data_IF_791863483092
#
_entry.id   IF_791863483092
#
_cell.length_a   1.000
_cell.length_b   1.000
_cell.length_c   1.000
_cell.angle_alpha   90.00
_cell.angle_beta   90.00
_cell.angle_gamma   90.00
#
_symmetry.space_group_name_H-M   'P 1'
#
loop_
_entity.id
_entity.type
_entity.pdbx_description
1 polymer ?
#
# COMPACT_ATOMS: atom_id res chain seq x y z
N UNK A 1 27.17 21.29 45.82
CA UNK A 1 25.46 20.71 45.54
C UNK A 1 25.51 20.85 44.31
N UNK A 2 24.87 19.05 43.53
CA UNK A 2 24.71 19.32 41.82
C UNK A 2 23.13 20.04 41.56
N UNK A 3 23.51 20.98 40.11
CA UNK A 3 22.54 21.37 39.83
C UNK A 3 22.13 21.30 38.15
N UNK A 4 23.25 19.84 37.69
CA UNK A 4 23.33 19.47 36.67
C UNK A 4 22.26 17.64 36.41
N UNK A 5 21.22 17.85 37.11
CA UNK A 5 20.43 16.40 36.95
C UNK A 5 19.14 16.84 36.83
N UNK A 6 18.80 18.04 35.65
CA UNK A 6 17.36 17.95 35.48
C UNK A 6 17.25 18.39 33.98
N UNK A 7 17.76 18.11 33.02
CA UNK A 7 17.47 18.51 31.70
C UNK A 7 16.82 17.10 31.47
N UNK A 8 15.68 16.51 31.65
CA UNK A 8 15.05 15.74 30.63
C UNK A 8 15.76 15.19 29.58
N UNK A 9 15.70 13.42 29.65
CA UNK A 9 16.16 13.28 28.38
C UNK A 9 14.98 13.38 27.67
N UNK A 10 14.86 14.44 26.45
CA UNK A 10 13.71 14.57 25.56
C UNK A 10 14.21 12.52 24.73
N UNK A 11 13.54 11.87 24.73
CA UNK A 11 13.50 10.92 24.29
C UNK A 11 13.45 10.79 22.27
N UNK A 12 15.01 11.19 22.17
CA UNK A 12 15.45 10.93 20.60
C UNK A 12 15.20 9.71 20.31
N UNK A 13 14.13 9.97 19.14
CA UNK A 13 13.40 8.72 18.61
C UNK A 13 14.67 8.10 17.81
N UNK A 14 14.65 7.25 18.55
CA UNK A 14 15.45 5.89 17.79
C UNK A 14 14.86 4.61 16.46
N UNK A 15 15.90 4.09 15.84
CA UNK A 15 15.45 3.06 14.79
C UNK A 15 14.57 2.44 15.95
N UNK A 16 14.78 1.51 16.67
CA UNK A 16 13.93 0.81 17.51
C UNK A 16 12.71 1.43 18.30
N UNK A 17 12.68 2.60 18.89
CA UNK A 17 11.63 3.15 18.82
C UNK A 17 10.22 3.44 18.08
N UNK A 18 11.02 3.43 17.00
CA UNK A 18 10.05 3.54 15.48
C UNK A 18 9.60 2.83 15.13
N UNK A 19 9.98 1.66 15.37
CA UNK A 19 10.20 -0.37 14.65
C UNK A 19 8.84 -0.61 15.31
N UNK A 20 9.04 -0.38 16.69
CA UNK A 20 8.47 -0.93 17.99
C UNK A 20 6.90 0.02 17.81
N UNK A 21 7.08 0.92 17.75
CA UNK A 21 5.75 2.01 17.35
C UNK A 21 4.93 1.63 16.42
N UNK A 22 5.61 1.41 15.17
CA UNK A 22 5.36 1.01 14.26
C UNK A 22 4.50 -0.27 14.17
N UNK A 23 5.42 -1.46 14.65
CA UNK A 23 4.75 -2.87 14.62
C UNK A 23 3.54 -3.08 15.09
N UNK A 24 3.72 -2.22 16.82
CA UNK A 24 2.35 -2.41 17.50
C UNK A 24 1.12 -1.75 16.73
N UNK A 25 1.20 -0.62 15.89
CA UNK A 25 0.36 0.55 15.23
C UNK A 25 -0.59 -0.80 14.13
N UNK A 26 -0.07 -1.29 13.41
CA UNK A 26 -0.50 -2.53 12.57
C UNK A 26 -0.63 -3.88 12.89
N UNK A 27 -0.77 -4.25 14.29
CA UNK A 27 -0.65 -5.41 15.45
C UNK A 27 0.00 -6.41 14.82
N UNK A 28 1.54 -6.38 14.85
CA UNK A 28 2.41 -6.75 14.21
C UNK A 28 3.44 -7.26 15.53
N UNK A 29 4.04 -8.43 15.47
CA UNK A 29 4.90 -8.77 16.64
C UNK A 29 6.39 -7.65 16.56
N UNK A 30 6.56 -6.96 17.86
CA UNK A 30 7.75 -6.11 17.80
C UNK A 30 8.93 -6.53 18.03
N UNK A 31 8.77 -7.76 18.08
CA UNK A 31 9.95 -8.93 17.64
C UNK A 31 10.38 -9.53 16.15
N UNK A 32 11.40 -9.22 15.76
CA UNK A 32 11.37 -9.43 14.21
C UNK A 32 11.60 -10.92 13.98
N UNK A 33 11.55 -11.56 14.93
CA UNK A 33 10.99 -12.98 15.16
C UNK A 33 10.10 -13.66 15.96
N UNK A 34 9.28 -15.14 15.89
CA UNK A 34 9.49 -16.09 17.04
C UNK A 34 10.03 -17.04 17.51
N UNK A 35 10.27 -17.68 18.12
CA UNK A 35 10.86 -18.96 18.86
C UNK A 35 10.24 -20.05 18.06
N UNK A 36 10.15 -20.73 17.47
CA UNK A 36 9.24 -21.94 17.10
C UNK A 36 10.41 -23.38 17.95
N UNK A 37 9.65 -24.53 18.37
CA UNK A 37 10.51 -25.67 18.68
C UNK A 37 10.03 -26.41 17.70
N UNK A 38 10.93 -27.23 17.63
CA UNK A 38 11.11 -28.10 15.78
C UNK A 38 11.74 -29.44 16.62
N UNK A 39 11.28 -30.65 16.43
CA UNK A 39 11.49 -31.94 17.05
C UNK A 39 10.80 -32.72 17.59
N UNK A 40 11.05 -34.30 18.17
CA UNK A 40 9.91 -35.14 18.72
C UNK A 40 9.49 -34.04 20.09
N UNK A 41 8.78 -34.47 20.22
CA UNK A 41 8.15 -33.80 21.41
C UNK A 41 8.65 -34.47 22.96
N UNK A 42 8.72 -35.93 22.58
CA UNK A 42 8.86 -36.59 23.46
C UNK A 42 10.14 -36.76 24.78
N UNK A 43 11.11 -36.35 23.79
CA UNK A 43 12.27 -36.32 25.00
C UNK A 43 13.23 -35.18 25.29
N UNK A 44 12.17 -33.80 25.16
CA UNK A 44 12.29 -32.59 25.45
C UNK A 44 13.57 -31.95 25.29
N UNK A 45 13.99 -32.35 24.17
CA UNK A 45 15.00 -31.94 23.14
C UNK A 45 14.85 -31.20 21.38
N UNK A 46 13.70 -30.44 21.67
CA UNK A 46 13.25 -29.80 20.48
C UNK A 46 14.24 -28.81 19.99
N UNK A 47 14.99 -28.19 19.04
CA UNK A 47 15.50 -26.99 18.65
C UNK A 47 14.78 -25.68 18.91
N UNK A 48 15.43 -24.98 19.50
CA UNK A 48 14.74 -23.40 19.07
C UNK A 48 14.67 -22.55 18.20
N UNK A 49 14.05 -22.71 17.08
CA UNK A 49 14.41 -21.79 16.06
C UNK A 49 14.12 -20.21 16.13
N UNK A 50 14.93 -18.97 15.92
CA UNK A 50 14.24 -17.93 15.18
C UNK A 50 13.22 -18.22 13.59
N UNK A 51 12.48 -17.79 13.42
CA UNK A 51 11.49 -17.79 13.04
C UNK A 51 11.32 -16.11 12.44
N UNK A 52 11.54 -15.61 11.44
CA UNK A 52 11.47 -13.74 11.38
C UNK A 52 9.92 -13.83 10.89
N UNK A 53 9.62 -12.55 11.01
CA UNK A 53 7.92 -12.43 11.12
C UNK A 53 7.75 -12.12 10.07
N UNK A 54 8.72 -11.70 8.91
CA UNK A 54 8.75 -11.42 7.46
C UNK A 54 8.79 -10.06 7.32
N UNK A 55 8.87 -9.33 8.80
CA UNK A 55 8.81 -7.55 8.53
C UNK A 55 10.56 -7.18 7.62
N UNK A 56 10.22 -6.19 6.89
CA UNK A 56 11.21 -5.37 6.00
C UNK A 56 12.27 -6.19 4.84
N UNK A 57 10.77 -7.26 4.42
CA UNK A 57 11.71 -8.19 3.66
C UNK A 57 11.22 -7.95 2.13
N UNK A 58 10.10 -7.31 2.11
CA UNK A 58 10.07 -6.67 0.77
C UNK A 58 11.02 -6.25 -0.24
N UNK A 59 11.49 -6.62 -1.35
CA UNK A 59 12.43 -6.79 -2.16
C UNK A 59 11.81 -5.66 -2.95
N UNK A 60 10.91 -5.20 -3.69
CA UNK A 60 10.21 -4.41 -4.25
C UNK A 60 10.00 -3.35 -3.18
N UNK A 61 9.76 -2.76 -1.88
CA UNK A 61 10.27 -1.54 -1.60
C UNK A 61 11.38 -1.03 -0.27
N UNK A 62 11.63 -0.01 -0.52
CA UNK A 62 12.43 0.41 0.47
C UNK A 62 12.54 1.69 1.17
N UNK A 63 12.45 1.92 2.27
CA UNK A 63 12.01 2.68 3.11
C UNK A 63 13.12 3.58 3.66
N UNK A 64 13.41 4.84 3.32
CA UNK A 64 14.53 5.80 4.26
C UNK A 64 13.71 6.58 5.42
N UNK A 65 13.69 6.36 6.44
CA UNK A 65 13.51 7.89 7.74
C UNK A 65 14.86 8.50 7.78
N UNK A 66 14.49 9.76 7.64
CA UNK A 66 14.71 10.46 8.47
C UNK A 66 13.95 11.47 9.24
N UNK A 67 14.75 11.02 10.40
CA UNK A 67 14.60 11.93 11.91
C UNK A 67 14.63 13.10 12.14
N UNK A 68 15.87 13.55 11.84
CA UNK A 68 16.67 14.90 11.41
C UNK A 68 15.33 16.03 10.90
N UNK A 69 14.86 15.56 9.48
CA UNK A 69 13.97 16.19 8.80
C UNK A 69 12.58 15.80 8.80
N UNK A 70 12.26 14.62 9.49
CA UNK A 70 10.55 14.33 9.76
C UNK A 70 10.39 13.52 8.69
N UNK A 71 11.03 13.64 7.43
CA UNK A 71 10.65 12.83 6.04
C UNK A 71 10.65 11.38 6.10
N UNK A 72 10.10 10.65 5.79
CA UNK A 72 10.32 9.36 4.97
C UNK A 72 9.99 9.31 3.75
N UNK A 73 11.04 8.75 2.85
CA UNK A 73 10.98 8.00 1.62
C UNK A 73 10.96 6.74 1.40
N UNK A 74 9.98 6.61 0.62
CA UNK A 74 9.65 4.99 0.29
C UNK A 74 9.60 4.78 -1.08
N UNK A 75 10.76 4.58 -1.72
CA UNK A 75 11.07 3.71 -3.15
C UNK A 75 10.05 2.50 -3.28
N UNK A 76 8.80 2.62 -4.09
CA UNK A 76 8.51 0.98 -4.44
C UNK A 76 8.81 0.67 -5.95
N UNK A 77 9.29 -0.23 -5.91
CA UNK A 77 9.78 -0.89 -7.04
C UNK A 77 8.46 -1.69 -8.35
N UNK A 78 8.22 -1.24 -9.39
CA UNK A 78 7.19 -2.00 -10.25
C UNK A 78 7.85 -2.32 -11.41
N UNK A 79 7.35 -3.58 -12.34
CA UNK A 79 8.09 -3.95 -13.44
C UNK A 79 7.06 -3.56 -14.47
N UNK A 80 6.42 -2.44 -15.07
CA UNK A 80 5.48 -2.07 -15.78
C UNK A 80 5.82 -3.10 -17.39
N UNK A 81 5.27 -3.88 -17.23
CA UNK A 81 5.25 -4.57 -19.05
C UNK A 81 4.50 -3.93 -19.68
N UNK A 82 5.00 -3.51 -20.99
CA UNK A 82 4.82 -2.96 -22.07
C UNK A 82 3.76 -3.85 -23.22
N UNK A 83 3.82 -5.11 -22.75
CA UNK A 83 3.07 -5.84 -23.94
C UNK A 83 2.91 -6.02 -25.31
N UNK A 84 2.02 -5.86 -25.51
CA UNK A 84 1.21 -5.18 -27.02
C UNK A 84 1.14 -4.03 -27.44
N UNK A 85 1.25 -2.79 -26.43
CA UNK A 85 1.00 -1.58 -26.38
C UNK A 85 1.62 -1.02 -27.18
N UNK A 86 1.32 0.23 -28.12
CA UNK A 86 2.31 0.84 -28.62
C UNK A 86 3.28 2.20 -27.51
N UNK A 87 4.67 2.18 -28.04
CA UNK A 87 5.08 2.86 -27.08
C UNK A 87 4.44 3.85 -26.56
N UNK A 88 3.64 4.67 -27.27
CA UNK A 88 3.05 6.12 -26.58
C UNK A 88 2.14 5.85 -25.63
N UNK A 89 1.64 4.95 -25.83
CA UNK A 89 0.17 4.65 -24.63
C UNK A 89 1.39 3.57 -23.52
N UNK A 90 1.99 2.63 -23.62
CA UNK A 90 2.42 2.55 -23.11
C UNK A 90 3.62 3.41 -22.03
N UNK A 91 4.39 4.58 -22.43
CA UNK A 91 4.64 5.55 -21.49
C UNK A 91 3.63 6.43 -20.86
N UNK A 92 2.41 6.59 -21.81
CA UNK A 92 1.34 7.17 -20.58
C UNK A 92 0.63 6.55 -19.69
N UNK A 93 0.42 5.30 -19.77
CA UNK A 93 0.09 4.55 -18.93
C UNK A 93 0.89 4.45 -18.14
N UNK A 94 2.17 4.56 -18.09
CA UNK A 94 3.62 3.81 -17.22
C UNK A 94 3.57 5.66 -16.13
N UNK A 95 3.29 6.53 -17.05
CA UNK A 95 3.46 7.94 -16.29
C UNK A 95 2.52 8.12 -15.40
N UNK A 96 1.20 7.51 -15.83
CA UNK A 96 -0.68 8.13 -14.87
C UNK A 96 0.08 7.06 -13.99
N UNK A 97 0.40 5.54 -13.96
CA UNK A 97 0.56 4.62 -12.78
C UNK A 97 1.06 5.44 -12.00
N UNK A 98 2.58 5.58 -12.23
CA UNK A 98 3.77 6.50 -11.38
C UNK A 98 2.92 7.38 -10.81
N UNK A 99 2.51 8.77 -11.52
CA UNK A 99 1.96 9.37 -10.75
C UNK A 99 0.62 9.07 -9.70
N UNK A 100 -0.57 8.18 -9.99
CA UNK A 100 -1.34 7.84 -9.14
C UNK A 100 -0.84 7.10 -7.63
N UNK A 101 -0.05 6.31 -7.74
CA UNK A 101 0.72 5.75 -6.65
C UNK A 101 1.11 6.62 -6.01
N UNK A 102 2.03 7.77 -6.49
CA UNK A 102 2.95 8.75 -6.01
C UNK A 102 1.84 9.42 -4.93
N UNK A 103 0.46 10.05 -5.67
CA UNK A 103 -0.21 10.79 -5.19
C UNK A 103 -0.91 10.26 -4.04
N UNK A 104 -1.83 9.05 -4.28
CA UNK A 104 -2.71 8.38 -2.68
C UNK A 104 -1.27 7.71 -1.84
N UNK A 105 -0.50 7.52 -2.23
CA UNK A 105 0.13 6.93 -1.11
C UNK A 105 1.25 7.55 -0.45
N UNK A 106 1.40 8.86 -0.77
CA UNK A 106 2.09 10.10 0.00
C UNK A 106 1.44 10.99 0.64
N UNK A 107 1.69 10.39 2.53
CA UNK A 107 0.96 11.48 2.65
C UNK A 107 1.57 11.89 4.28
N UNK A 108 1.00 12.18 5.34
CA UNK A 108 1.74 12.24 6.83
C UNK A 108 1.21 10.78 7.61
N UNK A 109 2.08 10.70 8.50
CA UNK A 109 1.88 9.49 10.07
C UNK A 109 2.52 9.72 10.71
N UNK A 110 1.86 9.26 11.75
CA UNK A 110 2.47 9.84 13.56
C UNK A 110 3.31 8.18 14.06
N UNK A 111 4.39 8.08 14.66
CA UNK A 111 5.46 7.55 14.82
C UNK A 111 5.54 7.36 15.89
N UNK A 112 5.28 7.10 17.15
CA UNK A 112 5.72 7.31 19.04
C UNK A 112 5.56 8.83 18.65
N UNK A 113 4.24 9.07 18.58
CA UNK A 113 4.20 10.45 18.93
C UNK A 113 4.81 11.59 17.68
N UNK A 114 5.58 11.29 17.61
CA UNK A 114 6.33 11.68 16.14
C UNK A 114 5.70 12.03 14.47
N UNK A 115 5.23 13.10 14.31
CA UNK A 115 4.70 13.61 12.82
C UNK A 115 5.63 13.15 12.04
N UNK A 116 5.80 12.99 10.55
CA UNK A 116 6.37 12.19 9.69
C UNK A 116 5.33 12.56 8.62
N UNK A 117 6.19 13.40 7.05
CA UNK A 117 5.85 13.80 5.84
C UNK A 117 6.63 12.63 5.12
N UNK A 118 5.29 11.88 4.45
CA UNK A 118 5.95 10.27 3.46
C UNK A 118 5.80 10.60 2.39
N UNK A 119 6.86 10.30 1.98
CA UNK A 119 6.99 10.68 0.51
C UNK A 119 6.78 9.66 -0.44
N UNK A 120 5.92 8.48 -1.14
CA UNK A 120 6.53 7.45 -1.96
C UNK A 120 6.50 7.87 -3.26
N UNK A 121 7.90 7.17 -4.01
CA UNK A 121 8.02 7.62 -5.22
C UNK A 121 8.38 6.05 -6.27
N UNK A 122 7.34 5.87 -6.79
CA UNK A 122 7.23 4.43 -7.49
C UNK A 122 8.00 4.66 -8.49
N UNK A 123 9.03 3.43 -8.75
CA UNK A 123 10.11 3.46 -9.66
C UNK A 123 9.79 2.44 -10.91
N UNK A 124 10.03 2.20 -11.99
CA UNK A 124 10.28 1.26 -12.68
C UNK A 124 11.36 0.49 -12.55
N UNK A 125 10.70 -0.82 -12.69
CA UNK A 125 12.44 -1.96 -12.57
C UNK A 125 12.44 -3.02 -13.39
N UNK A 126 12.88 -3.21 -14.41
CA UNK A 126 12.59 -4.29 -14.81
C UNK A 126 13.63 -5.34 -14.19
N UNK A 127 13.14 -5.93 -13.09
CA UNK A 127 13.61 -6.86 -11.99
C UNK A 127 12.76 -7.98 -11.67
N UNK A 128 13.06 -8.87 -11.10
CA UNK A 128 12.19 -9.72 -9.53
C UNK A 128 11.95 -9.27 -8.97
N UNK A 129 12.92 -8.30 -8.12
CA UNK A 129 12.49 -7.76 -7.28
C UNK A 129 11.67 -6.40 -7.40
N UNK A 130 10.49 -6.54 -8.10
CA UNK A 130 9.72 -5.66 -8.78
C UNK A 130 8.01 -5.97 -8.79
N UNK A 131 7.27 -5.36 -8.48
CA UNK A 131 5.79 -6.12 -8.89
C UNK A 131 5.73 -6.15 -10.11
N UNK A 132 5.35 -7.20 -10.69
CA UNK A 132 5.06 -7.23 -11.83
C UNK A 132 3.60 -6.69 -12.39
N UNK A 133 3.17 -5.78 -13.16
CA UNK A 133 2.18 -5.20 -13.78
C UNK A 133 2.33 -5.37 -15.05
N UNK A 134 1.07 -6.05 -15.50
CA UNK A 134 0.68 -5.62 -16.69
C UNK A 134 0.28 -4.35 -17.10
N UNK A 135 0.10 -3.31 -18.05
CA UNK A 135 -0.20 -2.45 -18.08
C UNK A 135 -1.27 -2.74 -19.99
N UNK A 136 -2.63 -2.58 -19.59
CA UNK A 136 -3.79 -2.62 -20.76
C UNK A 136 -4.46 -1.38 -21.01
N UNK A 137 -5.13 -1.64 -22.42
CA UNK A 137 -5.91 -0.54 -22.82
C UNK A 137 -7.56 -0.81 -23.20
N UNK A 138 -8.39 -1.11 -22.75
CA UNK A 138 -9.74 -1.21 -22.82
C UNK A 138 -10.11 0.01 -24.18
N UNK A 139 -10.44 -0.93 -24.99
CA UNK A 139 -10.80 -0.06 -26.27
C UNK A 139 -12.55 -0.04 -26.55
N UNK A 140 -13.35 -0.96 -25.78
CA UNK A 140 -13.95 -0.97 -26.39
C UNK A 140 -15.21 0.04 -25.03
N UNK A 141 -16.49 0.75 -25.80
CA UNK A 141 -17.65 1.24 -24.42
C UNK A 141 -17.56 0.18 -23.18
N UNK A 142 -17.45 -0.97 -23.41
CA UNK A 142 -17.85 -1.72 -21.86
C UNK A 142 -16.66 -1.45 -20.63
N UNK A 143 -16.59 -1.66 -19.21
CA UNK A 143 -15.20 -1.46 -18.48
C UNK A 143 -14.98 -2.72 -18.02
N UNK A 144 -13.48 -2.86 -18.59
CA UNK A 144 -12.48 -3.93 -17.98
C UNK A 144 -11.52 -3.33 -16.73
N UNK A 145 -11.88 -5.17 -15.96
CA UNK A 145 -11.51 -4.57 -14.51
C UNK A 145 -10.25 -4.81 -14.46
N UNK A 146 -9.48 -3.63 -13.58
CA UNK A 146 -7.93 -3.62 -13.19
C UNK A 146 -8.10 -5.09 -11.92
N UNK A 147 -7.34 -5.94 -11.84
CA UNK A 147 -6.66 -6.42 -10.51
C UNK A 147 -5.45 -6.96 -9.88
N UNK A 148 -5.35 -6.77 -8.86
CA UNK A 148 -4.37 -7.81 -8.44
C UNK A 148 -4.36 -8.51 -7.38
N UNK A 149 -4.33 -10.14 -7.84
CA UNK A 149 -4.27 -10.93 -7.19
C UNK A 149 -3.26 -11.59 -5.92
N UNK A 150 -1.94 -10.95 -6.09
CA UNK A 150 -1.05 -10.84 -5.01
C UNK A 150 -0.53 -12.43 -4.54
N UNK A 151 -1.73 -13.20 -4.70
CA UNK A 151 -1.32 -14.41 -3.91
C UNK A 151 -0.77 -15.51 -5.20
N UNK A 152 -1.15 -15.98 -6.43
CA UNK A 152 -1.21 -16.88 -7.37
C UNK A 152 0.03 -16.91 -8.54
N UNK A 153 0.95 -16.24 -7.90
CA UNK A 153 2.24 -15.24 -8.81
C UNK A 153 1.72 -14.84 -10.47
N UNK A 154 0.87 -14.34 -10.50
CA UNK A 154 -0.26 -13.47 -11.57
C UNK A 154 0.16 -12.16 -11.40
N UNK A 155 0.77 -11.74 -12.53
CA UNK A 155 1.05 -10.12 -12.36
C UNK A 155 -0.26 -9.20 -12.22
N UNK A 156 -0.27 -8.40 -11.48
CA UNK A 156 -1.30 -6.92 -11.82
C UNK A 156 -1.67 -6.54 -13.09
N UNK A 157 -2.73 -6.43 -13.51
CA UNK A 157 -3.34 -5.26 -14.62
C UNK A 157 -3.94 -4.33 -13.89
N UNK A 158 -3.04 -3.32 -14.69
CA UNK A 158 -4.05 -1.83 -14.74
C UNK A 158 -4.61 -1.97 -15.94
N UNK A 159 -5.67 -1.79 -16.01
CA UNK A 159 -6.85 -1.33 -17.48
C UNK A 159 -7.21 0.21 -17.60
N UNK A 160 -6.57 0.63 -18.81
CA UNK A 160 -7.02 2.03 -18.96
C UNK A 160 -7.76 2.11 -19.50
N UNK A 161 -8.90 2.48 -19.53
CA UNK A 161 -10.45 2.68 -20.42
C UNK A 161 -10.65 3.79 -21.40
N UNK A 162 -10.00 3.38 -22.28
CA UNK A 162 -9.94 4.73 -23.17
C UNK A 162 -11.11 4.34 -24.09
N UNK A 163 -12.13 3.37 -24.48
CA UNK A 163 -13.13 3.35 -25.13
C UNK A 163 -14.22 4.64 -24.64
N UNK A 164 -14.19 4.38 -23.22
CA UNK A 164 -14.85 5.48 -22.86
C UNK A 164 -15.05 7.07 -23.35
N UNK A 165 -14.22 7.50 -24.35
CA UNK A 165 -13.86 8.73 -25.11
C UNK A 165 -15.71 8.59 -26.05
N UNK A 166 -15.57 7.20 -26.42
CA UNK A 166 -16.56 7.22 -27.57
C UNK A 166 -18.66 7.25 -26.38
N UNK A 167 -18.19 7.25 -26.02
CA UNK A 167 -19.41 7.21 -24.47
C UNK A 167 -19.50 8.73 -24.59
N UNK A 168 -18.39 9.57 -24.88
CA UNK A 168 -18.24 11.65 -24.53
C UNK A 168 -17.32 11.74 -22.76
N UNK A 169 -16.94 10.54 -22.36
CA UNK A 169 -16.30 10.90 -21.11
C UNK A 169 -15.14 11.81 -21.20
N UNK A 170 -14.83 12.76 -20.49
CA UNK A 170 -13.72 13.28 -20.57
C UNK A 170 -12.15 12.76 -20.44
N UNK A 171 -11.01 12.62 -21.65
CA UNK A 171 -9.96 12.07 -20.96
C UNK A 171 -9.14 12.29 -19.85
N UNK A 172 -8.96 13.53 -19.12
CA UNK A 172 -9.25 13.99 -18.00
C UNK A 172 -9.57 13.03 -17.14
N UNK A 173 -10.78 12.41 -17.27
CA UNK A 173 -11.29 11.79 -16.26
C UNK A 173 -11.20 10.41 -16.46
N UNK A 174 -10.33 9.89 -17.80
CA UNK A 174 -10.07 8.65 -17.71
C UNK A 174 -8.87 8.57 -16.83
N UNK A 175 -7.94 9.65 -17.63
CA UNK A 175 -6.31 9.68 -16.74
C UNK A 175 -6.50 9.75 -15.46
N UNK A 176 -7.34 10.38 -14.95
CA UNK A 176 -7.42 10.39 -13.05
C UNK A 176 -8.12 8.77 -12.62
N UNK A 177 -9.07 8.92 -13.70
CA UNK A 177 -9.68 7.12 -12.62
C UNK A 177 -8.23 5.92 -12.95
N UNK A 178 -7.68 5.94 -13.69
CA UNK A 178 -6.31 5.45 -13.73
C UNK A 178 -5.38 5.56 -13.25
N UNK A 179 -4.96 6.87 -12.42
CA UNK A 179 -4.20 6.89 -11.65
C UNK A 179 -4.71 5.92 -9.90
N UNK A 180 -5.95 6.62 -9.86
CA UNK A 180 -6.77 6.15 -8.92
C UNK A 180 -6.66 4.80 -8.63
N UNK A 181 -7.76 3.62 -9.72
CA UNK A 181 -7.01 2.49 -9.87
C UNK A 181 -5.76 1.77 -9.92
N UNK A 182 -5.00 2.31 -10.22
CA UNK A 182 -3.08 1.78 -10.57
C UNK A 182 -2.78 2.16 -8.79
N UNK A 183 -3.17 2.67 -8.13
CA UNK A 183 -3.20 3.18 -6.59
C UNK A 183 -3.68 1.91 -5.79
N UNK A 184 -4.83 2.01 -5.98
CA UNK A 184 -5.63 0.96 -5.24
C UNK A 184 -5.14 -0.72 -5.61
N UNK A 185 -4.96 -0.85 -6.96
CA UNK A 185 -4.25 -2.20 -7.36
C UNK A 185 -3.03 -2.79 -6.70
N UNK A 186 -2.04 -1.27 -6.68
CA UNK A 186 -1.00 -1.14 -5.82
C UNK A 186 -0.93 -1.33 -4.18
N UNK A 187 -1.69 -1.37 -3.80
CA UNK A 187 -2.21 -1.17 -2.41
C UNK A 187 -2.56 -2.69 -1.78
N UNK A 188 -3.20 -3.78 -3.07
CA UNK A 188 -3.14 -4.64 -2.79
C UNK A 188 -2.07 -5.64 -2.49
N UNK A 189 -1.14 -5.41 -3.63
CA UNK A 189 0.15 -6.03 -2.62
C UNK A 189 0.87 -5.53 -1.19
N UNK A 190 0.71 -4.04 -0.58
CA UNK A 190 0.94 -3.85 0.73
C UNK A 190 0.11 -4.47 1.36
N UNK A 191 -1.12 -4.69 1.29
CA UNK A 191 -2.26 -5.33 2.14
C UNK A 191 -2.27 -6.78 2.08
N UNK A 192 -1.51 -7.73 1.04
CA UNK A 192 -1.42 -9.08 1.10
C UNK A 192 0.06 -9.25 1.42
N UNK A 193 0.90 -8.77 1.33
CA UNK A 193 2.24 -8.76 2.28
C UNK A 193 1.99 -8.57 3.53
N UNK A 194 1.27 -8.13 3.79
CA UNK A 194 1.12 -7.35 5.39
C UNK A 194 -0.27 -8.27 6.70
N UNK A 195 -1.14 -8.75 5.36
CA UNK A 195 -2.34 -9.10 5.91
C UNK A 195 -2.73 -10.43 5.97
N UNK A 196 -2.36 -10.76 4.57
CA UNK A 196 -2.81 -11.62 3.14
C UNK A 196 -4.37 -11.58 2.85
N UNK A 197 -4.90 -12.66 2.55
CA UNK A 197 -6.02 -12.57 1.61
C UNK A 197 -7.18 -11.72 2.24
N UNK A 198 -7.32 -12.16 3.80
CA UNK A 198 -8.57 -11.30 4.64
C UNK A 198 -8.79 -9.95 4.46
N UNK A 199 -7.29 -9.09 4.57
CA UNK A 199 -7.22 -7.95 4.23
C UNK A 199 -6.99 -6.92 2.91
N UNK A 200 -6.91 -7.79 2.18
CA UNK A 200 -6.26 -7.29 0.43
C UNK A 200 -8.05 -7.68 -0.21
N UNK A 201 -8.29 -8.84 -0.23
CA UNK A 201 -9.52 -9.07 -1.12
C UNK A 201 -10.51 -9.12 -0.49
N UNK A 202 -10.43 -9.10 1.11
CA UNK A 202 -11.72 -8.46 1.96
C UNK A 202 -11.50 -6.83 1.61
N UNK A 203 -10.93 -6.15 1.10
CA UNK A 203 -11.19 -4.72 0.74
C UNK A 203 -10.79 -4.34 2.83
N UNK A 204 -10.45 -4.64 3.73
CA UNK A 204 -10.11 -4.56 4.69
C UNK A 204 -11.73 -5.01 5.75
N UNK A 205 -12.58 -5.73 5.02
CA UNK A 205 -13.37 -6.17 5.94
C UNK A 205 -14.71 -5.43 5.16
N UNK A 206 -14.69 -4.70 4.21
CA UNK A 206 -16.07 -4.21 3.30
C UNK A 206 -16.43 -4.95 2.30
N UNK A 207 -15.51 -6.09 1.59
CA UNK A 207 -16.50 -7.08 0.78
C UNK A 207 -16.52 -8.17 1.69
N UNK A 208 -17.04 -9.20 1.03
CA UNK A 208 -16.99 -10.69 1.47
C UNK A 208 -15.82 -11.56 0.51
N UNK A 209 -15.00 -12.11 1.11
CA UNK A 209 -13.61 -12.74 0.40
C UNK A 209 -13.50 -13.44 -0.63
N UNK A 210 -14.64 -14.47 -0.54
CA UNK A 210 -14.42 -14.77 -1.35
C UNK A 210 -15.73 -14.65 -3.29
N UNK A 211 -16.93 -13.61 -2.92
CA UNK A 211 -17.46 -12.99 -3.93
C UNK A 211 -17.01 -11.18 -4.09
N UNK A 212 -16.19 -10.93 -3.54
CA UNK A 212 -16.10 -9.54 -3.50
C UNK A 212 -17.04 -8.61 -3.43
N UNK A 213 -18.29 -8.90 -3.05
CA UNK A 213 -19.59 -8.37 -2.92
C UNK A 213 -19.40 -7.48 -1.65
N UNK A 214 -19.82 -6.16 -2.03
CA UNK A 214 -20.11 -5.30 -0.80
C UNK A 214 -20.90 -5.86 0.28
N UNK A 215 -20.57 -5.66 1.33
CA UNK A 215 -21.34 -6.10 2.77
C UNK A 215 -22.35 -5.54 3.33
N UNK A 216 -23.48 -5.72 3.50
CA UNK A 216 -24.29 -5.29 3.78
C UNK A 216 -24.12 -4.14 4.96
N UNK A 217 -23.49 -4.61 5.56
CA UNK A 217 -22.97 -3.66 7.02
C UNK A 217 -22.06 -2.68 6.66
N UNK A 218 -21.71 -2.47 4.84
CA UNK A 218 -20.59 -1.48 4.72
C UNK A 218 -21.54 -0.27 4.44
N UNK A 219 -20.37 0.71 4.69
CA UNK A 219 -21.71 2.44 4.43
C UNK A 219 -21.58 2.75 3.12
N UNK A 220 -22.08 3.61 2.65
CA UNK A 220 -21.92 4.64 1.85
C UNK A 220 -20.94 5.54 1.68
N UNK A 221 -20.64 6.34 0.62
CA UNK A 221 -19.29 7.13 0.81
C UNK A 221 -19.50 8.09 1.53
N UNK A 222 -18.71 8.90 2.51
CA UNK A 222 -18.49 9.73 3.35
C UNK A 222 -19.17 10.96 2.69
N UNK A 223 -20.13 11.95 3.41
CA UNK A 223 -20.29 13.39 2.60
C UNK A 223 -19.33 14.42 2.84
N UNK A 224 -18.37 14.20 3.63
CA UNK A 224 -17.01 14.84 4.03
C UNK A 224 -16.25 13.98 4.34
N UNK A 225 -14.96 14.71 4.25
CA UNK A 225 -13.28 13.98 4.65
C UNK A 225 -12.86 13.10 3.78
N UNK A 226 -12.06 12.17 4.27
CA UNK A 226 -10.83 11.26 3.43
C UNK A 226 -11.55 10.18 3.27
N UNK A 227 -11.40 9.35 1.88
CA UNK A 227 -12.00 8.38 1.41
C UNK A 227 -10.59 7.14 1.51
N UNK A 228 -11.05 6.25 2.47
CA UNK A 228 -9.88 4.96 2.57
C UNK A 228 -9.77 4.72 0.84
N UNK A 229 -8.79 4.36 0.63
CA UNK A 229 -8.12 4.05 -0.91
C UNK A 229 -8.51 2.93 -0.79
N UNK A 230 -7.98 1.30 0.25
CA UNK A 230 -8.35 0.45 0.08
C UNK A 230 -10.04 -0.38 0.68
N UNK A 231 -10.74 0.76 0.88
CA UNK A 231 -12.24 -0.03 1.34
C UNK A 231 -13.10 0.49 -0.15
N UNK A 232 -14.15 -0.54 -0.24
CA UNK A 232 -15.61 -0.05 -0.93
C UNK A 232 -16.28 0.74 0.12
N UNK A 233 -17.28 1.04 -0.87
CA UNK A 233 -18.49 2.03 0.11
C UNK A 233 -19.64 0.89 -0.74
N UNK A 234 -20.85 1.40 0.00
CA UNK A 234 -21.96 0.53 -0.71
C UNK A 234 -22.57 1.68 -1.22
N UNK A 235 -22.63 2.16 -2.84
CA UNK A 235 -23.13 3.28 -3.33
C UNK A 235 -24.88 3.31 -3.22
N UNK A 236 -25.51 2.09 -2.94
CA UNK A 236 -26.96 2.30 -2.89
C UNK A 236 -27.55 2.65 -1.70
N UNK A 237 -26.29 3.11 -0.60
CA UNK A 237 -26.71 3.96 0.65
C UNK A 237 -26.20 5.52 0.23
N UNK A 238 -25.24 5.32 -0.63
CA UNK A 238 -24.40 7.23 -0.83
C UNK A 238 -23.77 6.25 -1.80
N UNK A 239 -24.19 7.12 -3.17
CA UNK A 239 -23.11 7.90 -4.46
C UNK A 239 -21.94 8.63 -4.03
N UNK A 240 -20.73 8.51 -4.28
CA UNK A 240 -19.95 9.89 -4.49
C UNK A 240 -20.07 10.91 -5.05
N UNK A 241 -20.23 11.99 -4.22
CA UNK A 241 -20.67 13.43 -4.97
C UNK A 241 -19.40 13.73 -6.39
N UNK A 242 -20.14 13.85 -7.83
CA UNK A 242 -18.97 13.77 -8.73
C UNK A 242 -17.88 13.26 -8.94
N UNK A 243 -16.43 14.35 -8.94
CA UNK A 243 -14.96 13.40 -8.65
C UNK A 243 -14.66 13.05 -7.35
N UNK A 244 -14.96 13.16 -6.35
CA UNK A 244 -15.16 13.34 -4.54
C UNK A 244 -14.40 11.32 -4.51
N UNK A 245 -14.77 10.54 -5.11
CA UNK A 245 -13.89 9.36 -4.75
C UNK A 245 -12.37 9.30 -5.40
N UNK A 246 -12.61 10.31 -6.67
CA UNK A 246 -11.01 10.12 -6.93
C UNK A 246 -10.18 11.32 -6.14
N UNK A 247 -10.40 12.69 -5.77
CA UNK A 247 -9.93 13.67 -5.10
C UNK A 247 -9.97 13.16 -3.64
N UNK A 248 -10.83 12.35 -2.77
CA UNK A 248 -10.94 12.74 -1.55
C UNK A 248 -10.22 11.28 -0.72
N UNK A 249 -10.02 10.24 -1.81
CA UNK A 249 -9.66 8.94 -1.77
C UNK A 249 -8.13 9.46 -1.17
N UNK A 250 -7.23 8.82 -0.02
CA UNK A 250 -6.44 8.34 0.14
C UNK A 250 -5.78 6.77 1.22
N UNK A 251 -4.47 6.42 0.69
CA UNK A 251 -3.94 5.71 1.50
C UNK A 251 -4.27 5.61 2.92
N UNK A 252 -5.00 5.79 3.93
CA UNK A 252 -5.17 5.51 5.14
C UNK A 252 -3.72 5.45 5.99
N UNK A 253 -3.52 6.08 6.75
CA UNK A 253 -2.13 6.06 7.82
C UNK A 253 -1.85 4.81 8.55
N UNK A 254 -2.62 3.89 8.51
CA UNK A 254 -2.43 2.33 8.99
C UNK A 254 -1.78 1.75 7.77
N UNK A 255 -2.29 1.99 6.14
CA UNK A 255 -1.90 1.16 5.04
C UNK A 255 -0.47 1.53 4.65
N UNK A 256 -0.21 3.34 5.21
CA UNK A 256 1.44 3.67 4.91
C UNK A 256 2.43 3.15 6.01
N UNK A 257 1.86 2.61 7.13
CA UNK A 257 2.61 2.36 8.30
C UNK A 257 2.74 0.50 7.94
N UNK A 258 1.83 0.06 7.06
CA UNK A 258 2.08 -1.09 6.23
C UNK A 258 2.78 -1.62 5.42
N UNK A 259 3.07 -0.41 4.37
CA UNK A 259 4.14 -0.16 3.56
C UNK A 259 5.45 0.01 4.17
N UNK A 260 5.31 0.13 5.36
CA UNK A 260 7.04 1.02 5.74
C UNK A 260 7.50 0.03 6.64
N UNK A 261 6.40 -0.92 7.12
CA UNK A 261 6.81 -2.47 7.36
C UNK A 261 7.24 -3.58 6.62
N UNK A 262 6.43 -3.71 6.01
CA UNK A 262 6.75 -4.44 4.71
C UNK A 262 8.20 -3.55 4.10
N UNK A 263 8.79 -2.74 3.59
CA UNK A 263 9.42 -2.52 2.93
C UNK A 263 11.33 -2.34 4.03
N UNK A 264 11.90 -2.66 3.23
CA UNK A 264 13.66 -2.79 4.17
C UNK A 264 13.80 -1.35 4.30
N UNK A 265 14.25 -0.88 5.40
CA UNK A 265 14.01 0.32 6.32
C UNK A 265 16.13 0.41 6.39
N UNK A 266 16.24 1.84 5.79
CA UNK A 266 17.69 2.55 5.53
C UNK A 266 16.84 3.68 7.03
N UNK A 267 18.07 3.92 8.42
CA UNK A 267 17.84 5.25 8.85
C UNK A 267 18.40 5.91 9.03
N UNK A 268 18.16 7.30 9.48
CA UNK A 268 18.76 8.92 8.85
C UNK A 268 18.52 9.15 10.17
N UNK A 269 20.06 9.49 11.17
CA UNK A 269 19.75 9.88 12.64
C UNK A 269 21.11 11.46 12.64
#
# INVERSE_FOLDING_TARGET
MDLTATYSQKNSLTLDIFEEHLHKAIDKPTVNYRTVRVGPSRNGRGAKLKVHNGAHKATWAKTTVNSLTRTIYIDVYLNFKQNSLRQGDYLKLKELAIAGIKQYWSNTITVAGVRFNVIVNPVHKNSSNAIAVDLEIEESESYSRSMNPAILGIDASFVYQRGLLKLGAPEKFINEDFKFVSAHEFGHSVLMYTGGIRLSWGHKGSTNLLLQNVKSTTPGYPSKGKIDLMKYYDDKKQQPENLQRINDSIAMEIDIKRLIWSSQIKWIA
#
